data_IF_131339514088
#
_entry.id   IF_131339514088
#
_cell.length_a   1.000
_cell.length_b   1.000
_cell.length_c   1.000
_cell.angle_alpha   90.00
_cell.angle_beta   90.00
_cell.angle_gamma   90.00
#
_symmetry.space_group_name_H-M   'P 1'
#
loop_
_entity.id
_entity.type
_entity.pdbx_description
1 polymer ?
#
# COMPACT_ATOMS: atom_id res chain seq x y z
N UNK A 1 2.93 -5.84 -8.18
CA UNK A 1 3.97 -5.46 -6.75
C UNK A 1 2.56 -6.60 -5.92
N UNK A 2 0.93 -6.10 -5.68
CA UNK A 2 0.34 -6.52 -4.93
C UNK A 2 -0.29 -7.90 -5.84
N UNK A 3 0.28 -8.33 -6.70
CA UNK A 3 0.40 -9.39 -7.19
C UNK A 3 1.34 -10.78 -6.80
N UNK A 4 2.15 -9.83 -6.52
CA UNK A 4 2.91 -10.85 -5.37
C UNK A 4 2.65 -12.08 -4.55
N UNK A 5 2.77 -13.33 -4.61
CA UNK A 5 2.17 -14.23 -3.27
C UNK A 5 3.10 -14.60 -2.53
N UNK A 6 4.66 -14.68 -2.98
CA UNK A 6 5.53 -15.25 -2.24
C UNK A 6 5.80 -13.78 -0.82
N UNK A 7 5.77 -12.82 -1.26
CA UNK A 7 5.49 -11.71 0.16
C UNK A 7 4.18 -10.81 -0.43
N UNK A 8 2.90 -11.00 0.55
CA UNK A 8 2.36 -10.68 -0.24
C UNK A 8 2.11 -8.98 0.47
N UNK A 9 1.54 -8.01 -0.30
CA UNK A 9 1.87 -6.67 0.18
C UNK A 9 0.86 -6.51 1.09
N UNK A 10 -0.50 -7.79 1.86
CA UNK A 10 -1.00 -7.63 2.89
C UNK A 10 0.20 -7.97 4.70
N UNK A 11 0.97 -8.36 4.11
CA UNK A 11 1.87 -8.91 5.13
C UNK A 11 2.69 -7.35 5.49
N UNK A 12 2.81 -6.58 4.88
CA UNK A 12 3.87 -5.19 4.69
C UNK A 12 2.69 -4.31 5.48
N UNK A 13 1.07 -4.53 5.03
CA UNK A 13 0.59 -3.41 5.48
C UNK A 13 0.26 -3.80 7.22
N UNK A 14 0.31 -5.03 7.43
CA UNK A 14 0.02 -5.46 8.75
C UNK A 14 1.11 -4.94 9.58
N UNK A 15 2.29 -5.56 9.01
CA UNK A 15 3.55 -5.04 9.75
C UNK A 15 3.45 -3.19 9.67
N UNK A 16 3.09 -2.80 8.93
CA UNK A 16 3.49 -1.35 9.10
C UNK A 16 2.74 -0.76 10.15
N UNK A 17 1.35 -1.78 10.28
CA UNK A 17 0.39 -0.81 11.15
C UNK A 17 0.63 -1.25 12.65
N UNK A 18 1.42 -2.07 12.56
CA UNK A 18 2.43 -2.64 14.47
C UNK A 18 3.17 -1.00 14.71
N UNK A 19 3.72 -0.37 14.06
CA UNK A 19 4.56 0.58 14.39
C UNK A 19 3.76 1.60 14.99
N UNK A 20 2.42 1.99 14.93
CA UNK A 20 1.39 2.53 15.44
C UNK A 20 1.48 4.40 16.05
N UNK A 21 1.48 4.33 14.07
CA UNK A 21 1.88 6.08 13.30
C UNK A 21 0.70 6.49 13.38
N UNK A 22 0.19 7.96 13.64
CA UNK A 22 -1.21 8.55 13.35
C UNK A 22 -0.53 8.42 11.20
N UNK A 23 -1.90 8.36 10.72
CA UNK A 23 -2.26 8.55 9.29
C UNK A 23 -2.16 10.18 9.16
N UNK A 24 -1.56 10.73 8.83
CA UNK A 24 -1.50 12.22 8.40
C UNK A 24 -1.95 12.35 7.17
N UNK A 25 -2.47 11.60 5.98
CA UNK A 25 -2.84 11.47 4.74
C UNK A 25 -3.31 10.65 4.61
N UNK A 26 -4.58 10.23 3.86
CA UNK A 26 -5.25 8.43 3.78
C UNK A 26 -4.58 8.54 2.46
N UNK A 27 -4.59 7.38 1.85
CA UNK A 27 -4.20 6.31 1.31
C UNK A 27 -4.97 7.02 -0.34
N UNK A 28 -4.33 7.24 -1.60
CA UNK A 28 -4.98 7.74 -2.68
C UNK A 28 -4.08 6.80 -3.69
N UNK A 29 -5.27 6.46 -4.90
CA UNK A 29 -4.26 5.94 -5.80
C UNK A 29 -3.79 7.09 -6.62
N UNK A 30 -2.93 6.36 -6.76
CA UNK A 30 -1.65 7.56 -7.98
C UNK A 30 -1.90 6.77 -9.50
N UNK A 31 -1.63 7.86 -10.36
CA UNK A 31 -2.18 7.63 -12.11
C UNK A 31 -0.89 7.87 -12.83
N UNK A 32 -0.76 7.05 -13.65
CA UNK A 32 0.08 7.16 -14.86
C UNK A 32 -0.75 6.56 -16.24
N UNK A 33 -0.50 7.92 -17.06
CA UNK A 33 -0.87 7.73 -18.45
C UNK A 33 -2.45 8.09 -18.00
N UNK A 34 -3.50 8.55 -17.42
CA UNK A 34 -4.26 8.57 -16.98
C UNK A 34 -5.08 7.12 -16.41
N UNK A 35 -4.37 6.20 -15.92
CA UNK A 35 -4.72 4.99 -15.15
C UNK A 35 -4.18 4.92 -14.15
N UNK A 36 -5.03 4.05 -13.30
CA UNK A 36 -4.39 3.88 -12.16
C UNK A 36 -3.48 2.78 -12.00
N UNK A 37 -2.11 3.34 -11.39
CA UNK A 37 -1.04 2.64 -11.24
C UNK A 37 -0.46 1.59 -10.06
N UNK A 38 -1.31 2.27 -8.85
CA UNK A 38 -1.20 1.65 -7.57
C UNK A 38 -1.83 2.99 -6.39
#
# INVERSE_FOLDING_TARGET
GDHDSLIPTAGTHGWIKTLNYSVVDPWRPWFFYSQVAG
#
